data_IF_631709103300
#
_entry.id   IF_631709103300
#
_cell.length_a   1.000
_cell.length_b   1.000
_cell.length_c   1.000
_cell.angle_alpha   90.00
_cell.angle_beta   90.00
_cell.angle_gamma   90.00
#
_symmetry.space_group_name_H-M   'P 1'
#
loop_
_entity.id
_entity.type
_entity.pdbx_description
1 polymer ?
#
# COMPACT_ATOMS: atom_id res chain seq x y z
N UNK A 1 32.67 12.07 48.44
CA UNK A 1 31.65 13.29 48.43
C UNK A 1 30.74 13.80 47.65
N UNK A 2 29.81 13.05 47.92
CA UNK A 2 28.39 13.43 48.66
C UNK A 2 27.94 15.13 48.41
N UNK A 3 26.43 14.13 48.34
CA UNK A 3 25.30 15.19 48.46
C UNK A 3 25.30 16.09 47.78
N UNK A 4 23.96 16.24 46.91
CA UNK A 4 22.55 15.87 48.14
C UNK A 4 21.21 16.44 46.67
N UNK A 5 20.21 15.72 47.49
CA UNK A 5 18.96 15.43 46.52
C UNK A 5 17.87 16.47 46.63
N UNK A 6 17.13 17.53 45.75
CA UNK A 6 16.06 17.95 46.32
C UNK A 6 14.95 17.70 45.45
N UNK A 7 13.75 16.86 46.34
CA UNK A 7 12.29 16.60 45.58
C UNK A 7 11.42 17.80 46.07
N UNK A 8 10.85 18.24 45.15
CA UNK A 8 9.37 18.77 45.62
C UNK A 8 8.42 18.52 45.22
N UNK A 9 6.91 17.58 45.66
CA UNK A 9 5.75 17.44 44.93
C UNK A 9 5.29 18.81 45.20
N UNK A 10 3.59 18.74 44.53
CA UNK A 10 2.48 19.74 44.70
C UNK A 10 1.67 19.13 43.53
N UNK A 11 0.84 18.42 44.37
CA UNK A 11 -0.62 17.91 43.81
C UNK A 11 -1.78 19.46 44.82
N UNK A 12 -2.77 19.18 44.58
CA UNK A 12 -3.64 19.62 43.32
C UNK A 12 -4.92 20.99 44.26
N UNK A 13 -5.74 21.19 42.90
CA UNK A 13 -6.76 22.01 43.21
C UNK A 13 -8.40 21.52 42.82
N UNK A 14 -8.96 21.08 43.19
CA UNK A 14 -10.38 20.52 42.99
C UNK A 14 -11.31 21.98 42.90
N UNK A 15 -12.01 22.80 42.34
CA UNK A 15 -13.18 22.96 42.90
C UNK A 15 -14.27 22.55 41.22
N UNK A 16 -15.57 22.44 42.80
CA UNK A 16 -16.75 22.11 41.74
C UNK A 16 -17.86 22.87 42.12
N UNK A 17 -18.89 23.78 41.30
CA UNK A 17 -19.73 24.25 41.09
C UNK A 17 -21.20 23.40 40.68
N UNK A 18 -21.95 23.02 41.51
CA UNK A 18 -23.65 22.35 41.24
C UNK A 18 -24.35 23.23 40.82
N UNK A 19 -25.38 23.20 39.54
CA UNK A 19 -27.05 22.90 40.10
C UNK A 19 -27.32 24.39 39.10
N UNK A 20 -28.69 24.00 38.33
CA UNK A 20 -29.70 23.84 38.29
C UNK A 20 -30.38 23.46 37.73
N UNK A 21 -31.96 22.52 37.69
CA UNK A 21 -32.72 22.02 36.81
C UNK A 21 -33.67 23.26 36.55
N UNK A 22 -34.13 23.16 34.87
CA UNK A 22 -35.98 23.48 35.26
C UNK A 22 -36.36 22.69 33.94
N UNK A 23 -37.39 21.94 33.92
CA UNK A 23 -38.45 21.02 33.50
C UNK A 23 -39.27 22.11 32.73
N UNK A 24 -39.82 22.02 31.45
CA UNK A 24 -41.63 22.09 30.98
C UNK A 24 -41.69 21.13 29.68
N UNK A 25 -42.97 20.85 30.26
CA UNK A 25 -43.54 19.73 29.81
C UNK A 25 -44.46 20.31 28.63
N UNK A 26 -45.32 19.32 28.03
CA UNK A 26 -46.51 19.87 27.00
C UNK A 26 -46.27 19.48 25.65
N UNK A 27 -47.23 18.61 24.78
CA UNK A 27 -47.87 17.91 24.85
C UNK A 27 -48.68 17.38 23.18
N UNK A 28 -49.31 16.20 23.33
CA UNK A 28 -49.52 15.53 21.81
C UNK A 28 -50.87 16.02 21.72
N UNK A 29 -51.42 16.07 20.69
CA UNK A 29 -52.81 15.22 19.99
C UNK A 29 -52.58 14.46 18.89
N UNK A 30 -53.51 13.21 19.24
CA UNK A 30 -54.31 12.30 18.69
C UNK A 30 -55.01 13.23 17.83
N UNK A 31 -55.13 12.67 16.94
CA UNK A 31 -56.25 12.76 15.61
C UNK A 31 -56.50 11.35 14.74
N UNK A 32 -56.64 10.76 14.59
CA UNK A 32 -58.18 9.75 13.96
C UNK A 32 -58.01 8.97 12.71
N UNK A 33 -58.49 7.88 12.62
CA UNK A 33 -58.39 6.47 11.72
C UNK A 33 -59.98 6.96 11.38
N UNK A 34 -59.72 7.28 9.53
CA UNK A 34 -61.41 6.76 8.86
C UNK A 34 -60.94 6.19 7.91
N UNK A 35 -61.02 4.87 7.46
CA UNK A 35 -62.13 4.18 6.90
C UNK A 35 -61.51 4.14 5.15
N UNK A 36 -61.26 2.96 4.48
CA UNK A 36 -60.70 2.43 2.94
C UNK A 36 -62.64 2.32 2.77
N UNK A 37 -62.80 2.95 1.18
CA UNK A 37 -64.00 2.08 0.41
C UNK A 37 -63.83 1.02 -0.44
N UNK A 38 -64.10 -0.24 -0.32
CA UNK A 38 -64.21 -1.31 -1.34
C UNK A 38 -64.64 -0.92 -2.58
N UNK A 39 -64.13 -1.23 -3.79
CA UNK A 39 -64.49 -1.09 -4.90
C UNK A 39 -64.66 -2.39 -5.72
N UNK A 40 -66.11 -2.96 -5.95
CA UNK A 40 -66.81 -3.95 -6.93
C UNK A 40 -66.03 -3.55 -7.78
N UNK A 41 -66.49 -5.24 -8.28
CA UNK A 41 -66.35 -6.36 -9.46
C UNK A 41 -66.78 -5.19 -10.90
N UNK A 42 -66.30 -4.81 -11.88
CA UNK A 42 -66.45 -4.74 -13.48
C UNK A 42 -65.59 -5.81 -14.42
N UNK A 43 -66.77 -6.36 -15.43
CA UNK A 43 -66.53 -7.44 -16.08
C UNK A 43 -65.12 -6.87 -17.40
N UNK A 44 -64.54 -7.88 -17.91
CA UNK A 44 -63.64 -7.04 -18.74
C UNK A 44 -64.70 -7.61 -19.93
N UNK A 45 -64.67 -6.65 -20.87
CA UNK A 45 -65.40 -7.15 -22.46
C UNK A 45 -64.10 -7.59 -23.35
N UNK A 46 -64.59 -8.33 -24.61
CA UNK A 46 -64.03 -9.43 -25.37
C UNK A 46 -62.94 -8.21 -26.42
N UNK A 47 -63.41 -6.72 -26.28
CA UNK A 47 -62.72 -6.04 -27.56
C UNK A 47 -61.13 -5.62 -26.93
N UNK A 48 -60.61 -6.04 -25.16
CA UNK A 48 -59.36 -5.30 -24.85
C UNK A 48 -58.39 -6.17 -25.55
N UNK A 49 -58.45 -7.50 -25.90
CA UNK A 49 -57.76 -8.48 -26.21
C UNK A 49 -56.99 -8.48 -28.24
N UNK A 50 -57.57 -7.70 -28.81
CA UNK A 50 -57.23 -6.81 -30.05
C UNK A 50 -56.19 -6.16 -29.97
N UNK A 51 -56.47 -4.78 -29.09
CA UNK A 51 -55.50 -3.78 -28.56
C UNK A 51 -54.14 -3.87 -28.25
N UNK A 52 -53.76 -5.57 -27.41
CA UNK A 52 -52.96 -5.53 -26.96
C UNK A 52 -51.76 -5.93 -27.93
N UNK A 53 -51.91 -7.17 -28.73
CA UNK A 53 -51.07 -7.44 -29.54
C UNK A 53 -50.29 -6.12 -30.51
N UNK A 54 -51.13 -5.12 -31.05
CA UNK A 54 -51.16 -3.80 -32.17
C UNK A 54 -49.78 -3.46 -31.10
N UNK A 55 -49.92 -2.92 -29.52
CA UNK A 55 -49.00 -2.30 -28.62
C UNK A 55 -48.19 -3.35 -28.66
N UNK A 56 -47.76 -4.83 -28.58
CA UNK A 56 -46.72 -5.45 -28.32
C UNK A 56 -45.79 -5.51 -29.69
N UNK A 57 -46.47 -5.55 -30.89
CA UNK A 57 -46.04 -5.42 -32.06
C UNK A 57 -44.77 -4.29 -32.44
N UNK A 58 -45.75 -3.13 -31.76
CA UNK A 58 -44.90 -1.83 -31.65
C UNK A 58 -43.66 -1.49 -30.82
N UNK A 59 -44.19 -2.40 -29.80
CA UNK A 59 -42.67 -2.61 -28.75
C UNK A 59 -41.66 -2.94 -29.68
N UNK A 60 -42.07 -4.20 -29.62
CA UNK A 60 -40.90 -4.89 -30.36
C UNK A 60 -39.96 -4.46 -31.58
N UNK A 61 -40.95 -3.64 -32.27
CA UNK A 61 -39.96 -3.05 -33.14
C UNK A 61 -39.34 -1.61 -32.82
N UNK A 62 -39.77 -1.11 -31.74
CA UNK A 62 -38.71 0.60 -30.93
C UNK A 62 -37.67 -0.46 -30.41
N UNK A 63 -37.45 -1.91 -29.36
CA UNK A 63 -36.69 -2.50 -29.20
C UNK A 63 -35.48 -2.91 -30.36
N UNK A 64 -35.94 -3.30 -31.52
CA UNK A 64 -35.14 -3.99 -32.26
C UNK A 64 -34.40 -2.77 -32.81
N UNK A 65 -34.81 -1.40 -32.64
CA UNK A 65 -34.50 0.13 -33.38
C UNK A 65 -33.11 0.63 -32.49
N UNK A 66 -33.55 0.21 -30.99
CA UNK A 66 -32.78 1.14 -30.05
C UNK A 66 -31.19 0.33 -30.12
N UNK A 67 -31.64 -1.41 -30.31
CA UNK A 67 -30.43 -2.26 -30.66
C UNK A 67 -29.20 -1.66 -31.67
N UNK A 68 -29.44 -0.87 -32.81
CA UNK A 68 -28.56 -0.34 -33.69
C UNK A 68 -28.01 1.17 -33.22
N UNK A 69 -28.14 1.21 -32.20
CA UNK A 69 -27.32 2.71 -31.79
C UNK A 69 -26.81 2.13 -30.48
N UNK A 70 -26.59 1.00 -30.21
CA UNK A 70 -25.93 0.42 -28.82
C UNK A 70 -24.11 -0.17 -28.92
N UNK A 71 -23.95 0.38 -30.37
CA UNK A 71 -22.41 -0.10 -30.97
C UNK A 71 -21.53 0.97 -30.57
N UNK A 72 -22.16 1.73 -29.95
CA UNK A 72 -21.06 2.83 -29.64
C UNK A 72 -21.27 3.60 -28.26
N UNK A 73 -21.73 3.11 -27.52
CA UNK A 73 -21.36 3.22 -25.95
C UNK A 73 -19.92 1.89 -25.99
N UNK A 74 -19.20 2.47 -24.90
CA UNK A 74 -18.36 1.19 -24.25
C UNK A 74 -19.32 0.30 -23.42
N UNK A 75 -18.59 -0.79 -24.13
CA UNK A 75 -18.75 -2.05 -23.89
C UNK A 75 -19.05 -2.27 -22.44
N UNK A 76 -20.30 -1.81 -20.94
CA UNK A 76 -20.38 -2.61 -19.79
C UNK A 76 -20.17 -3.83 -19.90
N UNK A 77 -18.90 -4.73 -19.76
CA UNK A 77 -19.02 -5.97 -19.57
C UNK A 77 -20.04 -5.99 -18.18
N UNK A 78 -21.29 -6.50 -18.57
CA UNK A 78 -22.35 -6.48 -18.03
C UNK A 78 -21.71 -7.91 -17.32
N UNK A 79 -21.24 -8.05 -16.00
CA UNK A 79 -21.58 -9.21 -15.28
C UNK A 79 -22.41 -9.96 -15.02
N UNK A 80 -22.86 -11.43 -15.49
CA UNK A 80 -23.96 -11.99 -16.06
C UNK A 80 -24.56 -11.65 -14.23
N UNK A 81 -26.06 -10.96 -14.36
CA UNK A 81 -27.08 -11.23 -13.40
C UNK A 81 -26.91 -12.42 -12.11
N UNK A 82 -26.52 -12.44 -11.14
CA UNK A 82 -26.11 -14.15 -10.37
C UNK A 82 -24.74 -13.35 -9.60
N UNK A 83 -23.61 -14.73 -9.56
CA UNK A 83 -23.36 -14.74 -8.59
C UNK A 83 -22.29 -13.81 -8.47
N UNK A 84 -21.66 -13.10 -9.51
CA UNK A 84 -20.41 -12.40 -9.82
C UNK A 84 -20.37 -10.97 -9.09
N UNK A 85 -22.01 -10.63 -8.59
CA UNK A 85 -21.99 -9.05 -8.23
C UNK A 85 -21.01 -8.50 -7.03
N UNK A 86 -20.38 -7.75 -6.77
CA UNK A 86 -19.63 -7.42 -5.94
C UNK A 86 -20.78 -7.20 -4.67
N UNK A 87 -20.21 -7.85 -3.86
CA UNK A 87 -21.13 -8.24 -2.31
C UNK A 87 -20.82 -7.25 -1.55
N UNK A 88 -20.07 -5.64 -1.42
CA UNK A 88 -19.97 -4.23 -1.24
C UNK A 88 -19.40 -3.43 -2.40
N UNK A 89 -20.35 -2.96 -2.13
CA UNK A 89 -20.03 -1.80 -3.80
C UNK A 89 -19.32 -0.18 -3.13
N UNK A 90 -19.30 -0.04 -2.38
CA UNK A 90 -18.34 1.22 -1.67
C UNK A 90 -17.20 0.29 -0.73
N UNK A 91 -15.97 0.15 -1.31
CA UNK A 91 -15.00 -0.08 -0.77
C UNK A 91 -13.97 1.24 -0.33
N UNK A 92 -13.30 1.04 0.96
CA UNK A 92 -12.79 2.20 1.70
C UNK A 92 -11.28 1.40 1.63
N UNK A 93 -10.13 2.31 0.67
CA UNK A 93 -8.62 1.85 0.91
C UNK A 93 -8.31 3.09 0.74
N UNK A 94 -7.29 2.78 2.01
CA UNK A 94 -5.97 3.16 2.71
C UNK A 94 -5.19 3.49 1.88
N UNK A 95 -3.87 4.48 1.70
CA UNK A 95 -2.97 4.24 1.11
C UNK A 95 -1.93 5.89 1.57
N UNK A 96 -1.22 5.44 1.83
CA UNK A 96 -0.17 6.66 2.46
C UNK A 96 1.03 7.53 1.10
N UNK A 97 0.66 8.66 1.40
CA UNK A 97 1.39 9.79 0.69
C UNK A 97 2.62 9.50 -0.42
N UNK A 98 2.85 8.82 -1.09
CA UNK A 98 3.81 8.38 -1.62
C UNK A 98 3.39 8.08 -3.34
N UNK A 99 4.28 7.84 -4.11
CA UNK A 99 4.04 7.91 -5.49
C UNK A 99 3.62 6.78 -6.06
N UNK A 100 4.16 5.67 -5.17
CA UNK A 100 3.34 3.98 -5.23
C UNK A 100 1.53 3.91 -4.83
N UNK A 101 1.25 4.97 -4.67
CA UNK A 101 -0.07 4.82 -4.46
C UNK A 101 -0.60 4.93 -5.27
N UNK A 102 -0.10 5.57 -6.84
CA UNK A 102 -0.48 5.54 -7.78
C UNK A 102 -1.86 4.98 -8.51
N UNK A 103 -1.54 3.40 -8.34
CA UNK A 103 -2.79 2.53 -9.31
C UNK A 103 -4.20 2.59 -8.23
N UNK A 104 -4.35 2.91 -6.93
CA UNK A 104 -5.43 3.50 -6.14
C UNK A 104 -5.99 4.27 -6.65
N UNK A 105 -5.19 5.50 -6.67
CA UNK A 105 -5.46 6.86 -7.07
C UNK A 105 -6.39 6.74 -8.30
N UNK A 106 -4.99 6.04 -9.46
CA UNK A 106 -5.83 5.96 -11.06
C UNK A 106 -7.38 5.29 -10.93
N UNK A 107 -7.21 4.42 -9.97
CA UNK A 107 -8.11 3.81 -10.37
C UNK A 107 -9.66 3.74 -9.93
N UNK A 108 -9.51 4.74 -9.06
CA UNK A 108 -10.95 5.91 -8.62
C UNK A 108 -11.13 7.09 -9.31
N UNK A 109 -9.84 7.47 -9.59
CA UNK A 109 -9.93 9.07 -10.48
C UNK A 109 -10.66 9.21 -11.89
N UNK A 110 -10.22 8.05 -12.24
CA UNK A 110 -10.21 7.62 -13.83
C UNK A 110 -11.77 6.53 -14.29
N UNK A 111 -11.94 6.04 -13.10
CA UNK A 111 -13.06 5.20 -13.25
C UNK A 111 -12.91 3.63 -13.66
N UNK A 112 -11.86 3.55 -13.54
CA UNK A 112 -11.61 1.98 -13.64
C UNK A 112 -12.40 0.50 -12.91
N UNK A 113 -12.13 1.56 -11.89
CA UNK A 113 -13.37 1.09 -10.30
C UNK A 113 -14.97 0.69 -10.53
N UNK A 114 -15.33 2.17 -11.50
CA UNK A 114 -17.21 1.69 -11.93
C UNK A 114 -16.65 0.48 -13.02
N UNK A 115 -16.19 0.36 -13.76
CA UNK A 115 -16.33 -1.13 -14.65
C UNK A 115 -16.89 -2.11 -13.87
N UNK A 116 -16.22 -2.32 -12.71
CA UNK A 116 -16.16 -3.73 -12.48
C UNK A 116 -17.20 -3.31 -11.13
N UNK A 117 -18.13 -2.42 -11.08
CA UNK A 117 -19.58 -2.15 -9.97
C UNK A 117 -18.56 -1.94 -9.01
N UNK A 118 -18.03 -1.60 -8.94
CA UNK A 118 -17.57 -0.61 -7.23
C UNK A 118 -17.28 0.68 -7.22
N UNK A 119 -17.08 1.30 -6.18
CA UNK A 119 -16.80 2.29 -5.97
C UNK A 119 -15.08 2.56 -4.83
N UNK A 120 -14.03 3.10 -5.69
CA UNK A 120 -13.05 3.27 -4.48
C UNK A 120 -12.90 4.08 -3.95
N UNK A 121 -13.22 4.33 -2.67
CA UNK A 121 -13.21 5.52 -1.94
C UNK A 121 -11.39 5.72 -1.22
N UNK A 122 -10.97 6.54 -1.85
CA UNK A 122 -9.26 6.30 -1.45
C UNK A 122 -9.16 7.31 -0.09
N UNK A 123 -8.39 6.76 0.76
CA UNK A 123 -8.47 7.13 2.32
C UNK A 123 -6.81 7.57 2.76
N UNK A 124 -7.00 8.52 2.79
CA UNK A 124 -5.44 9.23 2.82
C UNK A 124 -4.75 8.90 4.76
N UNK A 125 -3.62 8.32 4.89
CA UNK A 125 -3.17 7.56 6.43
C UNK A 125 -1.98 8.73 6.75
N UNK A 126 -1.90 9.11 7.69
CA UNK A 126 -0.73 9.37 8.06
C UNK A 126 0.30 8.63 8.56
N UNK A 127 0.30 7.72 8.86
CA UNK A 127 1.27 6.70 9.29
C UNK A 127 0.39 5.44 8.67
N UNK A 128 1.97 4.57 8.95
CA UNK A 128 1.84 2.33 8.71
C UNK A 128 0.93 2.00 9.99
N UNK A 129 1.22 2.36 11.10
CA UNK A 129 0.46 2.21 11.87
C UNK A 129 -0.64 2.60 12.25
N UNK A 130 -1.01 3.30 11.55
CA UNK A 130 -2.47 3.82 11.66
C UNK A 130 -3.03 3.04 9.99
N UNK A 131 -2.98 2.67 9.43
CA UNK A 131 -2.72 1.81 7.96
C UNK A 131 -3.15 0.38 8.63
N UNK A 132 -2.24 0.05 9.35
CA UNK A 132 -2.45 -1.34 10.08
C UNK A 132 -3.42 -1.25 11.10
N UNK A 133 -3.73 -0.63 12.19
CA UNK A 133 -4.89 -0.46 12.92
C UNK A 133 -6.35 -0.70 12.34
N UNK A 134 -6.41 0.85 11.16
CA UNK A 134 -7.48 0.84 10.49
C UNK A 134 -7.92 -0.42 9.95
N UNK A 135 -6.91 -1.44 9.31
CA UNK A 135 -7.28 -2.59 8.65
C UNK A 135 -7.69 -3.58 9.02
N UNK A 136 -7.20 -3.91 10.53
CA UNK A 136 -7.01 -5.00 11.76
C UNK A 136 -8.99 -4.47 11.97
N UNK A 137 -8.84 -2.88 12.39
CA UNK A 137 -10.60 -2.78 12.98
C UNK A 137 -11.61 -3.08 11.89
N UNK A 138 -11.23 -3.10 10.53
CA UNK A 138 -12.00 -2.84 9.85
C UNK A 138 -12.77 -1.55 9.20
N UNK A 139 -11.69 -0.51 9.56
CA UNK A 139 -12.17 0.47 8.99
C UNK A 139 -12.14 1.02 7.37
N UNK A 140 -10.53 0.50 7.31
CA UNK A 140 -10.44 0.04 6.21
C UNK A 140 -10.72 -1.28 5.71
N UNK A 141 -11.17 -1.42 4.19
CA UNK A 141 -11.45 -2.92 3.69
C UNK A 141 -10.36 -3.55 3.33
N UNK A 142 -9.23 -2.20 2.61
CA UNK A 142 -7.77 -2.81 1.72
C UNK A 142 -7.04 -1.15 2.27
N UNK A 143 -5.70 -2.05 1.48
CA UNK A 143 -4.93 -0.70 1.33
C UNK A 143 -3.60 -0.86 0.89
N UNK A 144 -3.20 0.20 -0.23
CA UNK A 144 -1.39 0.09 -0.39
C UNK A 144 -0.85 0.30 0.74
N UNK A 145 0.06 -1.06 1.46
CA UNK A 145 0.24 -1.31 2.26
C UNK A 145 1.61 -2.14 2.08
N UNK A 146 2.71 -1.64 2.91
CA UNK A 146 4.00 -2.66 3.22
C UNK A 146 4.22 -4.17 3.04
N UNK A 147 4.67 -4.53 1.99
CA UNK A 147 4.61 -6.41 1.93
C UNK A 147 5.04 -6.92 3.20
N UNK A 148 5.89 -6.23 3.85
CA UNK A 148 6.25 -7.06 5.42
C UNK A 148 5.04 -6.97 6.34
N UNK A 149 4.84 -5.98 6.23
CA UNK A 149 3.89 -5.13 7.28
C UNK A 149 2.63 -6.26 7.39
N UNK A 150 2.50 -6.73 6.35
CA UNK A 150 1.00 -7.47 6.21
C UNK A 150 1.49 -9.21 6.52
N UNK A 151 2.81 -9.53 6.39
CA UNK A 151 3.00 -10.54 6.82
C UNK A 151 3.98 -10.72 8.36
N UNK A 152 4.14 -9.47 8.38
CA UNK A 152 4.20 -9.00 10.02
C UNK A 152 2.58 -8.98 11.21
N UNK A 153 1.84 -8.37 10.53
CA UNK A 153 0.71 -8.40 11.23
C UNK A 153 -0.32 -10.07 11.46
N UNK A 154 -0.04 -10.56 10.00
CA UNK A 154 -0.28 -12.19 9.78
C UNK A 154 0.31 -13.08 10.94
N UNK A 155 1.40 -12.44 11.50
CA UNK A 155 2.27 -13.29 12.24
C UNK A 155 2.38 -12.79 13.94
N UNK A 156 1.83 -11.72 13.97
CA UNK A 156 1.93 -11.33 15.33
C UNK A 156 2.80 -10.54 15.81
N UNK A 157 3.71 -10.43 14.32
CA UNK A 157 5.22 -9.45 14.80
C UNK A 157 4.66 -8.24 15.61
N UNK A 158 5.18 -7.72 17.02
CA UNK A 158 5.32 -6.44 17.36
C UNK A 158 3.85 -6.03 17.57
N UNK A 159 2.68 -6.97 17.50
CA UNK A 159 1.23 -6.44 17.89
C UNK A 159 0.69 -7.97 18.18
N UNK A 160 -1.01 -7.75 18.16
CA UNK A 160 -1.74 -8.30 17.87
C UNK A 160 -2.14 -9.13 16.65
N UNK A 161 -1.95 -10.31 16.45
CA UNK A 161 -2.28 -11.13 15.57
C UNK A 161 -3.66 -11.15 14.71
N UNK A 162 -3.45 -11.08 13.38
CA UNK A 162 -4.44 -10.76 12.43
C UNK A 162 -4.19 -11.61 11.24
N UNK A 163 -5.17 -12.31 10.81
CA UNK A 163 -4.67 -13.10 9.36
C UNK A 163 -5.64 -11.91 8.30
N UNK A 164 -4.44 -12.02 7.46
CA UNK A 164 -4.40 -11.13 6.28
C UNK A 164 -4.28 -11.67 4.81
N UNK A 165 -4.39 -10.97 4.09
CA UNK A 165 -4.35 -11.36 2.91
C UNK A 165 -3.94 -10.57 1.89
N UNK A 166 -3.12 -10.64 1.04
CA UNK A 166 -2.05 -10.04 -0.03
C UNK A 166 -3.61 -10.45 -1.67
N UNK A 167 -3.67 -9.25 -2.31
CA UNK A 167 -4.76 -9.77 -3.21
C UNK A 167 -3.46 -9.36 -4.81
N UNK A 168 -2.85 -8.25 -4.21
CA UNK A 168 -1.50 -8.17 -5.98
C UNK A 168 -0.53 -7.37 -5.07
N UNK A 169 0.61 -7.45 -5.81
CA UNK A 169 1.30 -6.22 -6.22
C UNK A 169 1.22 -5.04 -6.50
N UNK A 170 1.47 -4.02 -6.17
CA UNK A 170 0.92 -2.90 -6.34
C UNK A 170 2.08 -1.75 -7.28
N UNK A 171 3.83 -2.42 -6.87
CA UNK A 171 4.53 -2.11 -7.72
C UNK A 171 5.77 -2.50 -7.39
N UNK A 172 6.80 -2.33 -8.31
CA UNK A 172 8.20 -2.84 -8.19
C UNK A 172 9.03 -1.77 -8.36
N UNK A 173 10.10 -2.23 -7.50
CA UNK A 173 11.41 -0.96 -7.47
C UNK A 173 10.41 0.78 -6.51
N UNK A 174 11.39 1.94 -6.94
CA UNK A 174 11.06 3.30 -6.53
C UNK A 174 11.11 3.48 -5.07
N UNK A 175 12.32 3.35 -4.67
CA UNK A 175 12.66 3.57 -3.32
C UNK A 175 14.06 3.82 -3.10
N UNK A 176 14.66 4.83 -2.26
CA UNK A 176 15.76 4.60 -2.26
C UNK A 176 16.16 5.01 -0.65
N UNK A 177 17.51 4.51 -0.44
CA UNK A 177 18.47 5.44 1.03
C UNK A 177 18.87 6.50 0.54
N UNK A 178 18.62 7.94 1.45
CA UNK A 178 19.23 9.07 1.46
C UNK A 178 19.75 9.33 2.60
N UNK A 179 21.12 10.03 2.45
CA UNK A 179 21.74 10.68 3.79
C UNK A 179 21.71 11.81 3.86
N UNK A 180 21.98 13.11 4.49
CA UNK A 180 22.42 14.29 4.78
C UNK A 180 23.23 14.53 4.07
N UNK A 181 23.37 15.94 3.55
CA UNK A 181 24.62 16.78 3.41
C UNK A 181 25.51 16.32 4.20
N UNK A 182 25.28 16.61 5.85
CA UNK A 182 26.31 16.75 6.43
C UNK A 182 27.27 15.60 6.17
N UNK A 183 26.96 14.37 6.29
CA UNK A 183 27.73 12.96 5.46
C UNK A 183 28.43 13.20 4.54
N UNK A 184 27.84 14.15 3.36
CA UNK A 184 28.49 14.38 2.12
C UNK A 184 29.84 15.20 2.19
N UNK A 185 29.53 16.18 3.17
CA UNK A 185 30.56 17.44 3.35
C UNK A 185 31.78 16.62 4.65
N UNK A 186 31.59 15.27 4.59
CA UNK A 186 32.24 14.70 5.76
C UNK A 186 33.00 13.48 4.97
N UNK A 187 32.74 13.93 3.63
CA UNK A 187 33.94 12.58 2.94
C UNK A 187 33.00 11.88 2.60
N UNK A 188 31.31 11.27 2.88
CA UNK A 188 30.58 9.84 2.56
C UNK A 188 29.99 10.23 1.17
N UNK A 189 30.44 9.32 0.14
CA UNK A 189 29.78 9.44 -0.97
C UNK A 189 29.15 8.12 -1.78
N UNK A 190 29.48 7.06 -0.89
CA UNK A 190 29.14 5.55 -1.29
C UNK A 190 28.71 4.76 0.19
N UNK A 191 28.35 3.33 -0.15
CA UNK A 191 28.42 2.38 0.69
C UNK A 191 29.96 2.09 1.51
N UNK A 192 31.04 1.85 0.91
CA UNK A 192 32.58 1.92 0.90
C UNK A 192 32.87 2.88 2.21
N UNK A 193 32.67 3.89 1.46
CA UNK A 193 33.03 5.64 2.28
C UNK A 193 31.73 5.43 3.84
N UNK A 194 31.09 5.34 3.42
CA UNK A 194 29.89 5.57 5.01
C UNK A 194 30.06 4.60 6.07
N UNK A 195 30.60 3.23 5.32
CA UNK A 195 31.07 2.22 6.52
C UNK A 195 32.02 3.19 6.85
N UNK A 196 33.52 2.76 6.26
CA UNK A 196 34.32 3.36 7.11
C UNK A 196 34.32 4.74 7.54
N UNK A 197 33.55 5.66 7.50
CA UNK A 197 32.91 7.05 8.34
C UNK A 197 32.65 6.43 9.45
N UNK A 198 31.52 5.65 9.42
CA UNK A 198 30.87 4.92 11.00
C UNK A 198 32.36 4.27 11.41
N UNK A 199 32.96 3.45 11.23
CA UNK A 199 34.13 3.03 12.05
C UNK A 199 35.48 4.44 12.53
N UNK A 200 35.66 5.06 11.51
CA UNK A 200 36.57 5.98 11.71
C UNK A 200 35.84 7.28 13.24
N UNK A 201 34.69 7.36 13.08
CA UNK A 201 34.29 8.26 13.98
C UNK A 201 33.09 7.83 14.76
N UNK A 202 33.25 7.45 15.82
CA UNK A 202 32.39 6.38 16.76
C UNK A 202 31.53 7.86 17.11
N UNK A 203 29.97 7.45 16.81
CA UNK A 203 29.28 8.69 17.87
C UNK A 203 27.20 7.85 17.32
N UNK A 204 26.51 8.14 17.69
CA UNK A 204 25.27 7.42 17.45
C UNK A 204 24.88 8.34 16.08
N UNK A 205 25.15 7.09 15.16
CA UNK A 205 24.59 7.48 13.45
C UNK A 205 22.59 7.02 13.71
N UNK A 206 22.02 8.16 13.71
CA UNK A 206 20.13 7.47 13.41
C UNK A 206 19.53 7.34 11.52
N UNK A 207 19.05 6.60 11.71
CA UNK A 207 18.33 6.11 10.67
C UNK A 207 17.03 6.12 10.46
N UNK A 208 16.22 6.77 9.80
CA UNK A 208 14.76 6.28 9.97
C UNK A 208 14.48 5.35 8.46
N UNK A 209 13.59 4.30 9.11
CA UNK A 209 12.37 3.81 8.46
C UNK A 209 11.02 3.97 8.36
N UNK A 210 10.24 3.04 8.37
CA UNK A 210 8.50 3.85 8.39
C UNK A 210 7.72 2.73 9.05
N UNK A 211 8.22 1.55 9.30
CA UNK A 211 7.66 0.43 9.77
C UNK A 211 8.63 -0.74 10.07
N UNK A 212 9.01 -1.16 11.30
CA UNK A 212 9.93 -2.12 11.78
C UNK A 212 9.83 -3.47 10.50
N UNK A 213 8.60 -3.90 10.64
CA UNK A 213 8.25 -5.43 9.48
C UNK A 213 8.06 -4.82 7.72
N UNK A 214 7.91 -3.46 8.05
CA UNK A 214 7.77 -2.95 6.48
C UNK A 214 9.14 -3.21 5.38
N UNK A 215 8.80 -3.20 4.17
CA UNK A 215 9.92 -2.90 3.49
C UNK A 215 10.94 -2.20 3.23
N UNK A 216 10.58 -0.61 4.05
CA UNK A 216 12.10 0.34 3.87
C UNK A 216 12.87 -0.42 4.63
N UNK A 217 12.29 -0.84 6.19
CA UNK A 217 13.10 -1.35 7.25
C UNK A 217 14.39 -2.53 6.35
N UNK A 218 13.31 -3.48 5.89
CA UNK A 218 14.48 -4.82 5.37
C UNK A 218 15.34 -4.19 4.40
N UNK A 219 14.89 -3.02 3.39
CA UNK A 219 15.85 -2.31 1.98
C UNK A 219 16.83 -2.11 3.20
N UNK A 220 17.18 -0.79 4.06
CA UNK A 220 17.70 -0.33 5.13
C UNK A 220 18.62 -1.32 6.00
N UNK A 221 18.31 -2.01 6.33
CA UNK A 221 18.67 -3.50 7.16
C UNK A 221 20.06 -4.28 6.09
N UNK A 222 18.72 -4.42 5.08
CA UNK A 222 20.04 -5.35 4.04
C UNK A 222 21.23 -4.78 3.20
N UNK A 223 20.44 -3.36 3.08
CA UNK A 223 21.49 -2.90 2.31
C UNK A 223 23.23 -2.27 3.47
N UNK A 224 22.71 -1.95 4.70
CA UNK A 224 23.62 -1.45 5.65
C UNK A 224 24.38 -2.99 5.92
N UNK A 225 24.28 -3.87 6.03
CA UNK A 225 24.53 -5.29 6.60
C UNK A 225 25.11 -6.03 4.94
N UNK A 226 25.05 -5.36 3.70
CA UNK A 226 25.53 -5.86 3.12
C UNK A 226 27.38 -4.80 2.59
N UNK A 227 27.67 -4.10 3.06
CA UNK A 227 28.78 -2.78 3.35
C UNK A 227 29.10 -3.75 4.77
N UNK A 228 28.65 -4.05 5.90
CA UNK A 228 29.57 -4.51 6.84
C UNK A 228 29.37 -3.60 7.89
N UNK A 229 27.64 -2.80 7.78
CA UNK A 229 27.17 -2.05 9.17
C UNK A 229 25.99 -2.85 9.65
N UNK A 230 26.54 -3.35 10.98
CA UNK A 230 25.03 -3.67 12.07
C UNK A 230 23.97 -3.00 12.05
N UNK A 231 22.70 -3.31 12.07
CA UNK A 231 21.56 -2.10 11.53
C UNK A 231 21.11 -1.35 12.97
N UNK A 232 21.38 -2.45 14.49
CA UNK A 232 21.31 -2.81 15.62
C UNK A 232 22.22 -2.24 16.37
N UNK A 233 23.52 -2.60 15.94
CA UNK A 233 24.85 -2.40 16.94
C UNK A 233 25.41 -0.88 16.27
N UNK A 234 25.72 -0.84 14.94
CA UNK A 234 26.66 0.32 14.81
C UNK A 234 26.12 1.42 14.56
N UNK A 235 24.36 1.53 13.88
CA UNK A 235 23.71 2.97 14.29
C UNK A 235 22.26 2.24 14.81
N UNK A 236 21.88 3.52 15.13
CA UNK A 236 20.39 3.27 15.88
C UNK A 236 19.29 3.62 14.52
N UNK A 237 18.05 2.79 14.64
CA UNK A 237 17.27 2.65 13.56
C UNK A 237 15.67 3.46 14.61
N UNK A 238 15.51 4.43 14.33
CA UNK A 238 13.85 5.16 14.25
C UNK A 238 12.92 4.84 13.16
N UNK A 239 11.75 5.02 13.43
CA UNK A 239 10.03 4.88 12.75
C UNK A 239 9.88 6.43 12.66
N UNK A 240 9.81 6.85 11.38
CA UNK A 240 9.38 8.31 10.98
C UNK A 240 8.38 8.11 9.29
N UNK A 241 7.49 8.76 9.76
CA UNK A 241 5.99 8.79 8.77
C UNK A 241 6.77 8.96 7.00
N UNK A 242 6.43 8.52 6.20
CA UNK A 242 7.03 9.14 4.87
C UNK A 242 7.02 10.49 4.84
N UNK A 243 6.00 11.21 4.89
CA UNK A 243 6.00 12.91 4.56
C UNK A 243 6.50 13.45 5.53
N UNK A 244 6.97 13.27 6.89
CA UNK A 244 8.00 13.75 7.68
C UNK A 244 9.68 13.28 7.53
N UNK A 245 10.09 12.71 6.73
CA UNK A 245 11.54 12.21 6.69
C UNK A 245 12.01 13.53 5.95
N UNK A 246 11.57 14.47 5.28
CA UNK A 246 12.27 15.38 4.75
C UNK A 246 12.34 16.62 6.10
N UNK A 247 11.15 16.87 6.34
CA UNK A 247 11.60 17.81 7.52
C UNK A 247 11.79 17.16 9.02
N UNK A 248 12.26 15.88 8.94
CA UNK A 248 13.38 15.32 10.52
C UNK A 248 14.88 15.56 9.99
N UNK A 249 15.32 15.09 8.36
CA UNK A 249 16.38 15.70 8.12
C UNK A 249 17.21 16.99 8.05
N UNK A 250 16.32 17.68 7.74
CA UNK A 250 16.42 19.04 7.27
C UNK A 250 16.96 19.89 8.51
N UNK A 251 16.26 19.16 9.85
CA UNK A 251 16.49 19.82 11.50
C UNK A 251 17.70 18.77 11.99
N UNK A 252 18.42 18.20 11.81
CA UNK A 252 19.39 17.15 11.82
C UNK A 252 19.01 15.95 13.00
N UNK A 253 17.69 15.67 12.84
CA UNK A 253 17.10 14.47 13.69
C UNK A 253 17.31 13.04 13.72
N UNK A 254 18.10 12.98 11.68
CA UNK A 254 18.32 11.93 11.25
C UNK A 254 19.70 12.20 10.41
N UNK A 255 20.46 11.12 10.00
CA UNK A 255 21.71 10.79 9.81
C UNK A 255 21.33 10.38 8.26
N UNK A 256 20.05 9.26 8.22
CA UNK A 256 19.57 9.14 6.77
C UNK A 256 18.45 8.46 7.19
N UNK A 257 17.72 8.15 6.02
CA UNK A 257 16.61 7.36 5.72
C UNK A 257 16.44 6.31 4.77
N UNK A 258 15.03 5.80 4.70
CA UNK A 258 14.82 4.94 3.91
C UNK A 258 13.06 4.65 3.68
N UNK A 259 12.75 5.34 2.44
CA UNK A 259 11.12 5.63 2.31
C UNK A 259 11.29 5.28 0.95
N UNK A 260 9.64 5.26 0.51
CA UNK A 260 9.22 5.51 -1.01
C UNK A 260 9.91 6.97 -1.63
N UNK A 261 9.38 6.83 -3.03
CA UNK A 261 9.36 8.15 -3.35
C UNK A 261 8.15 8.87 -3.06
N UNK A 262 8.08 10.14 -3.34
CA UNK A 262 8.77 10.75 -3.46
C UNK A 262 9.58 11.54 -2.75
N UNK A 263 10.29 11.39 -1.28
CA UNK A 263 10.48 11.69 -0.36
C UNK A 263 11.94 11.93 -0.71
N UNK A 264 12.58 10.73 -1.37
CA UNK A 264 14.06 10.99 -1.75
C UNK A 264 14.42 11.82 -2.39
N UNK A 265 13.26 12.10 -3.78
CA UNK A 265 13.56 12.99 -4.76
C UNK A 265 13.24 14.22 -4.08
N UNK A 266 12.50 14.38 -2.79
CA UNK A 266 12.32 15.85 -2.62
C UNK A 266 13.35 16.05 -1.87
N UNK A 267 14.07 15.42 -1.30
CA UNK A 267 15.50 16.02 -0.39
C UNK A 267 16.46 15.88 -1.00
N UNK A 268 16.27 15.62 -2.46
CA UNK A 268 17.59 15.92 -3.36
C UNK A 268 17.23 17.42 -3.94
N UNK A 269 15.68 17.43 -4.44
CA UNK A 269 14.96 19.20 -4.69
C UNK A 269 15.69 19.95 -3.83
N UNK A 270 15.27 19.84 -2.18
CA UNK A 270 15.51 20.57 -1.13
C UNK A 270 17.12 21.09 -1.00
N UNK A 271 17.68 20.23 -1.91
CA UNK A 271 19.21 20.38 -1.37
C UNK A 271 19.78 20.07 0.17
N UNK A 272 19.35 19.06 1.09
CA UNK A 272 19.45 18.78 2.32
C UNK A 272 19.87 17.18 2.24
N UNK A 273 20.20 16.43 1.53
CA UNK A 273 20.27 15.04 1.30
C UNK A 273 20.96 14.80 -0.11
N UNK A 274 21.21 13.63 -0.09
CA UNK A 274 22.10 12.66 -1.54
C UNK A 274 21.23 11.56 -1.25
N UNK A 275 21.11 10.86 -2.34
CA UNK A 275 20.63 9.12 -2.50
C UNK A 275 22.04 8.66 -2.46
N UNK A 276 22.34 7.49 -1.64
CA UNK A 276 23.47 6.79 -1.28
C UNK A 276 23.16 5.50 -2.32
N UNK A 277 21.98 4.91 -2.13
CA UNK A 277 21.42 3.86 -3.19
C UNK A 277 20.08 3.91 -3.40
N UNK A 278 19.94 3.58 -4.49
CA UNK A 278 17.92 2.87 -5.17
C UNK A 278 18.10 1.72 -4.41
N UNK A 279 16.67 1.80 -4.09
CA UNK A 279 16.40 0.22 -3.52
C UNK A 279 16.51 -1.04 -4.97
N UNK A 280 16.23 -0.73 -5.98
CA UNK A 280 16.78 -1.75 -7.24
C UNK A 280 18.32 -1.67 -7.43
N UNK A 281 19.53 -1.23 -6.65
CA UNK A 281 20.75 -1.51 -6.88
C UNK A 281 20.94 -2.60 -5.46
N UNK A 282 19.95 -2.70 -4.87
CA UNK A 282 19.80 -3.55 -3.15
C UNK A 282 19.32 -4.98 -3.86
N UNK A 283 17.99 -5.41 -4.85
CA UNK A 283 17.39 -5.76 -5.68
C UNK A 283 16.23 -5.19 -6.71
N UNK A 284 16.98 -5.69 -7.71
CA UNK A 284 16.14 -5.12 -9.26
C UNK A 284 14.78 -5.93 -8.99
N UNK A 285 13.78 -5.58 -9.54
CA UNK A 285 12.66 -5.62 -9.55
C UNK A 285 11.69 -6.23 -8.38
N UNK A 286 12.61 -5.85 -7.56
CA UNK A 286 12.28 -6.35 -5.61
C UNK A 286 10.49 -5.74 -5.38
N UNK A 287 9.81 -6.65 -4.83
CA UNK A 287 8.31 -6.39 -4.79
C UNK A 287 8.18 -5.17 -3.68
N UNK A 288 7.18 -4.58 -3.36
CA UNK A 288 7.10 -2.95 -2.99
C UNK A 288 5.98 -3.29 -2.12
N UNK A 289 4.76 -2.71 -2.75
CA UNK A 289 3.96 -2.55 -1.91
C UNK A 289 2.76 -3.13 -2.43
N UNK A 290 1.57 -3.65 -1.62
CA UNK A 290 0.55 -4.81 -2.04
C UNK A 290 -0.69 -3.91 -1.79
N UNK A 291 -1.85 -4.40 -2.53
CA UNK A 291 -2.95 -4.40 -1.99
C UNK A 291 -3.21 -5.47 -0.93
N UNK A 292 -3.46 -5.08 0.21
CA UNK A 292 -3.37 -6.01 1.39
C UNK A 292 -4.66 -5.38 2.38
N UNK A 293 -5.43 -6.57 2.29
CA UNK A 293 -6.92 -6.88 3.42
C UNK A 293 -6.67 -7.82 4.20
N UNK A 294 -7.79 -7.86 5.60
CA UNK A 294 -7.84 -9.09 6.39
C UNK A 294 -8.10 -10.06 5.57
N UNK A 295 -8.01 -11.57 5.71
CA UNK A 295 -8.35 -12.97 5.17
C UNK A 295 -10.08 -12.67 5.40
N UNK A 296 -10.77 -12.25 6.24
CA UNK A 296 -12.06 -11.92 6.52
C UNK A 296 -13.01 -11.24 5.35
N UNK A 297 -12.10 -10.14 5.33
CA UNK A 297 -12.46 -9.08 4.38
C UNK A 297 -12.98 -10.49 2.21
N UNK A 298 -11.63 -11.28 2.21
CA UNK A 298 -11.90 -11.97 0.84
C UNK A 298 -12.79 -12.82 1.68
N UNK A 299 -13.10 -13.87 2.12
CA UNK A 299 -14.06 -14.37 2.53
C UNK A 299 -15.50 -14.12 2.65
N UNK A 300 -15.63 -12.83 3.39
CA UNK A 300 -17.09 -12.18 3.43
C UNK A 300 -17.49 -11.66 1.81
N UNK A 301 -16.38 -11.18 0.72
CA UNK A 301 -16.70 -10.60 0.06
C UNK A 301 -15.72 -10.82 -1.44
N UNK A 302 -15.66 -12.08 -1.81
CA UNK A 302 -14.90 -12.56 -2.68
C UNK A 302 -14.72 -11.68 -3.68
N UNK A 303 -16.47 -11.53 -4.57
CA UNK A 303 -16.65 -10.67 -5.50
C UNK A 303 -15.74 -9.34 -5.33
N UNK A 304 -16.35 -8.76 -4.53
CA UNK A 304 -15.84 -7.41 -4.52
C UNK A 304 -14.20 -7.02 -4.55
N UNK A 305 -13.44 -8.59 -3.47
CA UNK A 305 -11.99 -8.50 -3.54
C UNK A 305 -11.04 -8.67 -5.07
N UNK A 306 -12.39 -10.08 -5.63
CA UNK A 306 -11.90 -9.60 -7.36
C UNK A 306 -12.11 -8.38 -8.10
N UNK A 307 -13.24 -7.76 -7.92
CA UNK A 307 -13.56 -6.42 -9.04
C UNK A 307 -12.59 -5.64 -8.51
N UNK A 308 -12.21 -5.42 -7.53
CA UNK A 308 -11.12 -4.49 -6.59
C UNK A 308 -9.58 -4.56 -7.89
N UNK A 309 -9.60 -5.81 -7.27
CA UNK A 309 -8.12 -6.26 -8.44
C UNK A 309 -8.20 -6.17 -9.24
N UNK A 310 -9.51 -6.03 -10.27
CA UNK A 310 -9.26 -6.26 -11.54
C UNK A 310 -9.21 -4.59 -12.16
N UNK A 311 -9.77 -3.86 -10.97
CA UNK A 311 -9.60 -2.25 -11.32
C UNK A 311 -7.91 -2.20 -11.09
N UNK A 312 -7.47 -2.23 -10.11
CA UNK A 312 -6.26 -1.45 -10.12
C UNK A 312 -5.00 -2.15 -11.07
N UNK A 313 -5.72 -3.71 -11.93
CA UNK A 313 -4.78 -4.12 -12.70
C UNK A 313 -5.15 -3.47 -14.16
N UNK A 314 -6.32 -2.86 -14.35
CA UNK A 314 -6.18 -1.71 -15.21
C UNK A 314 -5.37 -0.86 -15.14
N UNK A 315 -5.89 0.19 -13.76
CA UNK A 315 -4.85 1.20 -13.48
C UNK A 315 -3.57 1.53 -13.55
N UNK A 316 -3.09 -0.02 -13.39
CA UNK A 316 -1.22 -0.30 -13.10
C UNK A 316 -1.16 -0.37 -14.74
N UNK A 317 -1.66 -1.04 -15.62
CA UNK A 317 -1.86 -1.20 -16.98
C UNK A 317 -1.46 0.47 -17.39
N UNK A 318 -2.68 1.20 -17.07
CA UNK A 318 -2.83 2.62 -17.98
C UNK A 318 -1.41 3.55 -17.41
N UNK A 319 -0.97 3.13 -16.11
CA UNK A 319 0.05 3.99 -15.57
C UNK A 319 1.64 3.55 -16.14
N UNK A 320 1.64 2.34 -16.47
CA UNK A 320 2.94 1.83 -17.23
C UNK A 320 2.96 2.04 -18.31
N UNK A 321 2.64 2.63 -19.38
CA UNK A 321 2.29 3.01 -20.67
C UNK A 321 3.12 4.74 -19.98
N UNK A 322 4.28 5.12 -21.10
CA UNK A 322 5.24 6.49 -20.19
C UNK A 322 4.45 7.21 -21.06
N UNK A 323 3.45 7.27 -21.78
CA UNK A 323 2.20 8.36 -22.30
C UNK A 323 1.81 9.01 -21.40
N UNK A 324 1.61 8.16 -20.41
CA UNK A 324 0.52 8.30 -18.64
C UNK A 324 0.79 8.95 -18.11
N UNK A 325 2.34 9.04 -17.69
CA UNK A 325 3.05 8.90 -16.52
C UNK A 325 3.28 10.53 -16.48
N UNK A 326 3.24 10.78 -16.92
CA UNK A 326 3.42 12.67 -16.73
C UNK A 326 2.09 13.39 -16.06
N UNK A 327 1.28 12.46 -16.65
CA UNK A 327 -0.38 13.40 -16.47
C UNK A 327 -0.96 12.34 -14.78
N UNK A 328 -0.52 11.15 -14.69
CA UNK A 328 -0.07 10.53 -13.72
C UNK A 328 0.57 11.21 -12.22
N UNK A 329 1.70 11.59 -12.20
CA UNK A 329 2.28 12.69 -11.39
C UNK A 329 1.33 13.76 -11.20
N UNK A 330 0.99 14.69 -12.17
CA UNK A 330 0.09 15.41 -11.76
C UNK A 330 -1.09 15.18 -11.45
N UNK A 331 -1.56 14.23 -11.31
CA UNK A 331 -3.15 13.97 -10.93
C UNK A 331 -2.42 13.43 -9.41
N UNK A 332 -1.46 12.79 -9.02
CA UNK A 332 -1.29 12.36 -7.51
C UNK A 332 -0.25 13.28 -7.12
N UNK A 333 -0.10 14.38 -7.33
CA UNK A 333 0.99 15.74 -6.43
C UNK A 333 0.02 16.53 -5.97
N UNK A 334 -1.48 16.49 -6.00
CA UNK A 334 -2.21 17.21 -5.56
C UNK A 334 -2.14 17.18 -4.04
N UNK A 335 -2.83 18.32 -3.46
CA UNK A 335 -2.89 18.24 -1.68
C UNK A 335 -3.76 17.29 -1.40
N UNK A 336 -4.68 16.46 -1.85
CA UNK A 336 -5.70 15.45 -1.23
C UNK A 336 -4.92 13.43 -1.75
N UNK A 337 -3.69 14.13 -1.92
CA UNK A 337 -2.85 12.67 -2.64
C UNK A 337 -1.44 13.00 -1.91
N UNK A 338 -0.61 12.99 -2.56
CA UNK A 338 0.95 12.76 -2.27
C UNK A 338 1.22 14.12 -1.75
N UNK A 339 0.71 15.17 -2.04
CA UNK A 339 0.99 16.85 -1.75
C UNK A 339 2.60 17.01 -1.73
N UNK A 340 3.20 16.85 -2.60
CA UNK A 340 4.45 17.22 -3.64
C UNK A 340 4.63 17.53 -4.73
N UNK A 341 5.65 18.54 -5.53
CA UNK A 341 5.48 19.64 -6.22
C UNK A 341 5.72 18.30 -7.42
N UNK A 342 4.79 18.38 -8.77
CA UNK A 342 4.28 17.45 -9.69
C UNK A 342 6.17 17.13 -10.39
N UNK A 343 6.88 18.20 -10.71
CA UNK A 343 8.28 17.97 -11.09
C UNK A 343 9.35 16.93 -10.15
N UNK A 344 8.78 16.79 -8.77
CA UNK A 344 9.48 16.14 -7.43
C UNK A 344 9.31 14.70 -8.50
N UNK A 345 7.90 14.49 -8.62
CA UNK A 345 7.42 12.99 -8.62
C UNK A 345 7.60 12.14 -9.62
N UNK A 346 7.31 13.46 -11.22
CA UNK A 346 7.63 13.26 -12.30
C UNK A 346 9.20 12.78 -12.96
N UNK A 347 9.78 13.60 -11.94
CA UNK A 347 11.63 13.04 -12.23
C UNK A 347 12.15 11.65 -12.09
N UNK A 348 12.14 10.75 -10.96
CA UNK A 348 11.96 9.53 -10.87
C UNK A 348 11.02 8.37 -11.72
N UNK A 349 9.56 9.00 -11.43
CA UNK A 349 8.47 8.36 -11.74
C UNK A 349 8.85 8.04 -13.20
N UNK A 350 9.27 8.86 -13.99
CA UNK A 350 9.86 8.81 -15.60
C UNK A 350 11.67 7.97 -15.46
N UNK A 351 11.70 7.92 -14.42
CA UNK A 351 13.29 6.89 -14.28
C UNK A 351 14.37 8.30 -14.61
N UNK A 352 14.09 9.44 -14.33
CA UNK A 352 15.01 10.42 -14.33
C UNK A 352 15.94 10.61 -13.10
N UNK A 353 17.01 9.94 -13.20
CA UNK A 353 17.37 10.33 -11.28
C UNK A 353 18.68 11.13 -11.33
N UNK A 354 18.75 12.10 -10.29
CA UNK A 354 19.81 12.72 -9.42
C UNK A 354 20.33 12.58 -8.38
N UNK A 355 21.44 12.03 -8.03
CA UNK A 355 21.96 11.53 -6.11
C UNK A 355 21.90 12.65 -5.71
N UNK A 356 22.16 14.28 -6.17
CA UNK A 356 22.47 15.51 -5.71
C UNK A 356 24.07 15.56 -5.49
N UNK A 357 24.60 14.86 -5.67
CA UNK A 357 26.08 14.57 -5.42
C UNK A 357 26.73 14.85 -7.06
N UNK A 358 26.27 15.40 -7.85
CA UNK A 358 26.93 15.15 -9.28
C UNK A 358 26.79 14.23 -10.26
N UNK A 359 25.80 12.75 -9.89
CA UNK A 359 25.81 11.94 -10.65
C UNK A 359 24.28 11.86 -11.08
N UNK A 360 23.86 12.00 -12.60
CA UNK A 360 22.63 11.96 -13.15
C UNK A 360 22.68 10.45 -14.22
N UNK A 361 21.56 9.91 -14.27
CA UNK A 361 21.38 8.98 -15.40
C UNK A 361 19.64 9.04 -15.25
N UNK A 362 19.33 8.10 -16.48
CA UNK A 362 17.97 7.34 -16.89
C UNK A 362 18.30 5.69 -16.07
N UNK A 363 17.84 5.69 -15.27
CA UNK A 363 17.09 4.60 -14.66
C UNK A 363 16.62 3.69 -15.44
N UNK A 364 17.24 2.63 -15.88
CA UNK A 364 16.06 1.16 -16.54
C UNK A 364 14.58 0.48 -15.58
N UNK A 365 15.40 0.56 -14.77
CA UNK A 365 15.01 -0.43 -13.57
C UNK A 365 14.00 0.82 -12.20
N UNK A 366 13.41 1.97 -13.19
CA UNK A 366 12.78 2.74 -12.16
C UNK A 366 11.38 1.98 -11.59
N UNK A 367 10.45 2.57 -10.80
CA UNK A 367 9.21 2.12 -10.36
C UNK A 367 8.26 1.36 -11.61
N UNK A 368 8.26 0.04 -11.63
CA UNK A 368 6.89 -0.07 -12.40
C UNK A 368 5.99 -0.72 -11.74
N UNK A 369 4.87 -0.66 -12.58
CA UNK A 369 3.32 -1.09 -11.96
C UNK A 369 2.89 -2.06 -12.67
N UNK A 370 2.91 -2.48 -13.71
CA UNK A 370 2.23 -3.56 -14.50
C UNK A 370 3.49 -4.36 -15.08
N UNK A 371 4.22 -4.21 -16.13
CA UNK A 371 4.91 -5.00 -16.73
C UNK A 371 4.80 -6.37 -17.22
N UNK A 372 3.58 -6.81 -17.66
CA UNK A 372 2.25 -7.55 -18.43
C UNK A 372 2.26 -8.32 -17.89
N UNK A 373 1.91 -8.13 -16.35
CA UNK A 373 1.75 -8.89 -15.22
C UNK A 373 2.83 -9.24 -14.46
N UNK A 374 3.79 -9.05 -14.70
CA UNK A 374 5.03 -9.36 -13.96
C UNK A 374 4.98 -8.80 -12.57
N UNK A 375 5.27 -7.35 -12.77
CA UNK A 375 5.15 -6.82 -11.24
C UNK A 375 3.62 -6.86 -10.53
N UNK A 376 2.17 -7.17 -11.17
CA UNK A 376 1.41 -7.28 -10.05
C UNK A 376 0.94 -8.48 -9.75
N UNK A 377 1.62 -9.79 -9.98
CA UNK A 377 1.68 -10.92 -9.20
C UNK A 377 2.17 -11.01 -8.17
N UNK A 378 1.53 -11.67 -7.14
CA UNK A 378 1.40 -11.99 -5.52
C UNK A 378 2.65 -13.13 -6.00
N UNK A 379 3.47 -13.06 -5.90
CA UNK A 379 4.39 -14.48 -6.25
C UNK A 379 4.79 -14.77 -4.53
N UNK A 380 4.75 -16.02 -4.12
CA UNK A 380 5.10 -16.41 -3.30
C UNK A 380 6.77 -16.41 -2.68
N UNK A 381 7.20 -16.41 -3.65
CA UNK A 381 8.91 -16.13 -3.19
C UNK A 381 9.06 -14.89 -2.10
N UNK A 382 8.27 -13.96 -3.09
CA UNK A 382 8.14 -12.13 -2.66
C UNK A 382 7.87 -12.59 -1.27
N UNK A 383 6.28 -12.92 -0.61
CA UNK A 383 6.35 -13.50 0.55
C UNK A 383 7.30 -13.99 1.26
N UNK A 384 7.62 -14.78 1.25
CA UNK A 384 8.43 -15.78 1.95
C UNK A 384 10.15 -14.96 2.35
N UNK A 385 10.74 -14.01 1.52
CA UNK A 385 11.61 -13.23 1.26
C UNK A 385 11.61 -12.51 2.40
N UNK A 386 10.25 -11.82 2.89
CA UNK A 386 10.02 -11.14 3.75
C UNK A 386 10.26 -11.62 5.21
N UNK A 387 9.69 -13.37 4.96
CA UNK A 387 9.98 -13.82 6.89
C UNK A 387 10.81 -13.62 6.67
N UNK A 388 12.29 -14.43 5.34
CA UNK A 388 13.54 -14.52 5.83
C UNK A 388 14.40 -13.71 6.62
N UNK A 389 13.76 -12.51 6.24
CA UNK A 389 14.32 -11.07 6.69
C UNK A 389 14.22 -10.66 8.26
N UNK A 390 12.44 -11.56 8.70
CA UNK A 390 12.49 -11.11 9.94
C UNK A 390 12.70 -12.03 10.65
N UNK A 391 13.11 -13.53 10.43
CA UNK A 391 14.14 -14.51 11.09
C UNK A 391 15.12 -14.26 11.37
N UNK A 392 15.67 -13.31 10.14
CA UNK A 392 17.48 -12.84 10.00
C UNK A 392 17.55 -12.00 11.06
N UNK A 393 16.61 -11.33 11.39
CA UNK A 393 16.56 -9.82 12.46
C UNK A 393 15.93 -10.16 13.56
N UNK A 394 15.76 -11.34 13.79
CA UNK A 394 15.16 -11.77 15.16
C UNK A 394 13.90 -11.19 15.38
N UNK A 395 12.40 -10.73 14.26
CA UNK A 395 11.36 -10.42 14.59
C UNK A 395 10.39 -11.79 14.98
N UNK A 396 11.18 -12.65 14.30
CA UNK A 396 10.60 -13.71 14.54
C UNK A 396 11.68 -14.63 14.92
N UNK A 397 10.91 -15.26 16.34
CA UNK A 397 11.70 -16.44 17.47
C UNK A 397 12.21 -17.57 17.02
N UNK A 398 11.38 -17.93 15.65
CA UNK A 398 11.10 -19.46 15.64
C UNK A 398 11.41 -19.23 13.89
N UNK A 399 11.37 -20.96 13.49
CA UNK A 399 11.50 -20.57 11.80
C UNK A 399 10.03 -21.02 11.25
N UNK A 400 9.68 -20.14 10.87
CA UNK A 400 8.04 -20.15 9.81
C UNK A 400 7.83 -21.52 8.53
N UNK A 401 6.52 -22.02 8.54
CA UNK A 401 6.51 -22.64 7.49
C UNK A 401 6.17 -21.97 6.10
N UNK A 402 7.51 -21.15 5.94
CA UNK A 402 7.77 -20.63 4.73
C UNK A 402 6.49 -20.54 4.05
N UNK A 403 6.55 -21.12 2.92
CA UNK A 403 5.65 -21.40 1.84
C UNK A 403 3.98 -22.17 2.35
N UNK A 404 3.97 -22.35 3.76
CA UNK A 404 2.27 -22.62 4.06
C UNK A 404 1.94 -20.90 4.18
N UNK A 405 2.64 -20.42 5.05
CA UNK A 405 2.00 -19.26 5.36
C UNK A 405 2.27 -17.78 3.94
N UNK A 406 3.20 -18.04 3.01
CA UNK A 406 3.10 -17.39 2.14
C UNK A 406 1.73 -17.91 0.92
N UNK A 407 1.47 -19.16 0.90
CA UNK A 407 -0.11 -19.25 0.61
C UNK A 407 -1.01 -19.01 0.88
N UNK A 408 -1.42 -18.55 2.05
CA UNK A 408 -2.50 -18.71 2.99
C UNK A 408 -2.90 -16.87 2.74
N UNK A 409 -1.18 -16.15 2.82
CA UNK A 409 -1.83 -15.00 2.55
C UNK A 409 -2.00 -13.93 1.05
N UNK A 410 -0.98 -14.76 0.60
CA UNK A 410 -1.19 -14.38 -1.22
C UNK A 410 -1.96 -15.30 -1.69
N UNK A 411 -3.47 -14.16 -2.26
CA UNK A 411 -4.25 -14.90 -2.79
C UNK A 411 -4.40 -15.16 -4.11
N UNK A 412 -3.60 -15.87 -4.43
CA UNK A 412 -2.98 -16.40 -6.39
C UNK A 412 -4.66 -16.52 -6.62
N UNK A 413 -5.41 -17.58 -6.19
CA UNK A 413 -6.90 -17.22 -6.82
C UNK A 413 -7.36 -16.55 -7.40
N UNK A 414 -7.78 -15.23 -6.61
CA UNK A 414 -8.50 -14.10 -6.68
C UNK A 414 -7.95 -13.67 -7.56
N UNK A 415 -6.13 -13.70 -7.07
CA UNK A 415 -5.24 -12.72 -8.84
C UNK A 415 -5.96 -13.02 -10.04
N UNK A 416 -5.91 -14.38 -9.99
CA UNK A 416 -6.41 -15.14 -11.83
C UNK A 416 -7.43 -14.42 -12.07
N UNK A 417 -8.51 -14.85 -10.96
CA UNK A 417 -10.10 -14.73 -11.75
C UNK A 417 -9.98 -13.12 -11.93
N UNK A 418 -9.38 -11.95 -11.10
CA UNK A 418 -9.32 -10.35 -11.35
C UNK A 418 -8.74 -10.28 -12.83
N UNK A 419 -7.67 -11.00 -12.77
CA UNK A 419 -6.62 -11.32 -14.06
C UNK A 419 -7.21 -11.27 -15.50
N UNK A 420 -7.74 -12.53 -15.26
CA UNK A 420 -9.09 -13.04 -16.52
C UNK A 420 -10.10 -12.10 -16.78
N UNK A 421 -10.58 -11.08 -16.00
CA UNK A 421 -11.31 -10.12 -15.95
C UNK A 421 -10.55 -8.64 -16.82
N UNK A 422 -9.83 -8.73 -16.51
CA UNK A 422 -9.01 -7.58 -16.38
C UNK A 422 -8.27 -7.66 -18.00
N UNK A 423 -8.05 -8.93 -18.27
CA UNK A 423 -7.01 -9.41 -19.74
C UNK A 423 -5.20 -9.29 -19.36
N UNK A 424 -4.98 -9.97 -18.33
CA UNK A 424 -3.95 -9.47 -17.88
C UNK A 424 -3.40 -10.70 -18.25
N UNK A 425 -2.05 -10.93 -18.82
CA UNK A 425 -1.38 -12.51 -18.49
C UNK A 425 -0.52 -12.78 -17.32
N UNK A 426 -0.91 -13.88 -16.78
CA UNK A 426 -0.42 -14.47 -15.19
C UNK A 426 0.54 -15.26 -15.86
N UNK A 427 1.45 -14.87 -15.33
CA UNK A 427 2.97 -15.95 -14.87
C UNK A 427 2.56 -17.66 -14.42
N UNK A 428 3.31 -18.44 -15.47
CA UNK A 428 2.97 -19.55 -14.83
C UNK A 428 3.56 -20.22 -13.73
N UNK A 429 4.91 -19.98 -12.90
CA UNK A 429 5.67 -20.18 -11.93
C UNK A 429 4.73 -19.07 -10.56
N UNK A 430 4.60 -19.77 -9.44
CA UNK A 430 4.30 -19.07 -8.14
C UNK A 430 5.66 -18.34 -7.45
N UNK A 431 6.91 -18.78 -8.43
CA UNK A 431 8.16 -18.34 -7.23
C UNK A 431 8.96 -18.03 -8.42
N UNK A 432 9.40 -16.76 -7.92
CA UNK A 432 10.58 -16.24 -9.12
C UNK A 432 12.21 -16.44 -8.50
N UNK A 433 13.35 -15.94 -9.16
CA UNK A 433 14.22 -16.12 -8.96
C UNK A 433 15.01 -14.70 -9.00
N UNK A 434 15.96 -14.45 -7.95
CA UNK A 434 16.19 -12.77 -8.46
C UNK A 434 17.82 -12.90 -7.51
N UNK A 435 19.09 -11.79 -8.17
CA UNK A 435 20.19 -11.97 -7.59
C UNK A 435 19.92 -10.73 -6.55
N UNK A 436 20.51 -10.56 -5.52
CA UNK A 436 20.74 -9.57 -4.52
C UNK A 436 22.17 -8.50 -4.58
N UNK A 437 22.61 -7.30 -4.38
CA UNK A 437 23.56 -6.60 -3.95
C UNK A 437 24.66 -7.60 -3.37
N UNK A 438 24.81 -8.28 -2.33
CA UNK A 438 25.54 -9.22 -1.85
C UNK A 438 25.51 -10.18 -2.96
N UNK A 439 25.42 -10.95 -4.35
CA UNK A 439 25.83 -11.77 -4.63
C UNK A 439 24.85 -13.10 -4.43
N UNK A 440 23.96 -13.00 -3.25
CA UNK A 440 22.94 -13.92 -3.41
C UNK A 440 21.91 -14.08 -4.24
N UNK A 441 21.65 -15.67 -4.19
CA UNK A 441 20.40 -15.58 -5.13
C UNK A 441 19.66 -16.22 -4.78
N UNK A 442 18.08 -15.22 -4.46
CA UNK A 442 16.80 -15.78 -3.71
C UNK A 442 15.83 -16.42 -4.65
N UNK A 443 15.55 -18.08 -4.62
CA UNK A 443 14.77 -18.33 -5.52
C UNK A 443 13.47 -19.08 -5.05
N UNK A 444 13.49 -18.10 -3.19
CA UNK A 444 11.95 -18.87 -2.40
C UNK A 444 12.45 -20.49 -2.48
N UNK A 445 13.23 -21.18 -2.77
CA UNK A 445 13.06 -22.96 -2.11
C UNK A 445 14.08 -23.47 -1.22
N UNK A 446 14.48 -22.80 -0.53
CA UNK A 446 14.96 -23.49 0.86
C UNK A 446 15.12 -21.95 1.60
N UNK A 447 13.85 -21.04 1.99
CA UNK A 447 14.35 -20.15 2.68
C UNK A 447 14.32 -20.07 4.38
N UNK A 448 14.82 -21.18 5.03
CA UNK A 448 15.54 -21.39 6.17
C UNK A 448 17.10 -21.57 6.17
N UNK A 449 17.42 -22.07 5.23
CA UNK A 449 18.99 -22.10 4.59
C UNK A 449 19.35 -20.87 3.98
N UNK A 450 18.59 -20.21 3.15
CA UNK A 450 18.89 -18.75 3.13
C UNK A 450 18.65 -17.47 4.14
N UNK A 451 18.02 -17.54 5.23
CA UNK A 451 18.12 -16.85 6.06
C UNK A 451 19.28 -17.33 7.04
N UNK A 452 19.58 -18.58 7.37
CA UNK A 452 20.56 -18.86 8.08
C UNK A 452 22.16 -18.64 7.45
N UNK A 453 22.30 -18.11 5.87
CA UNK A 453 23.52 -18.16 4.92
C UNK A 453 23.70 -16.61 5.23
N UNK A 454 23.25 -15.49 6.67
CA UNK A 454 23.98 -14.17 6.51
C UNK A 454 25.05 -14.63 8.25
N UNK A 455 26.17 -13.72 7.39
CA UNK A 455 27.23 -13.37 8.65
C UNK A 455 26.72 -12.59 9.53
N UNK A 456 25.63 -11.72 9.65
CA UNK A 456 25.01 -10.45 10.27
C UNK A 456 23.69 -10.67 10.40
N UNK A 457 23.07 -11.06 11.18
CA UNK A 457 21.95 -11.30 11.92
C UNK A 457 21.91 -11.07 13.23
N UNK A 458 20.43 -11.19 13.90
CA UNK A 458 19.93 -10.82 15.50
C UNK A 458 20.97 -11.59 16.20
N UNK A 459 21.71 -12.56 16.07
CA UNK A 459 22.29 -13.66 17.38
C UNK A 459 23.47 -12.69 17.69
N UNK A 460 24.28 -11.58 17.29
CA UNK A 460 25.11 -11.15 17.34
C UNK A 460 24.93 -10.00 18.10
N UNK A 461 23.53 -9.51 18.55
CA UNK A 461 23.24 -8.66 19.32
C UNK A 461 21.84 -7.92 19.44
N UNK A 462 21.18 -8.61 19.54
CA UNK A 462 19.75 -8.25 20.20
C UNK A 462 19.45 -8.61 21.49
N UNK A 463 20.20 -7.77 22.53
CA UNK A 463 19.74 -7.88 24.66
C UNK A 463 18.44 -7.61 24.24
N UNK A 464 17.58 -8.49 24.78
CA UNK A 464 16.20 -7.98 24.46
C UNK A 464 16.19 -6.25 25.19
#
# INVERSE_FOLDING_TARGET
MTVALLKTAAEPATTAATSDSTAANESSPTGDVTSVPAIADAGISADVINGGRRLFGKQLALAASALAVAGWLPQRQAWAAGSDKPEKTRVQVGFIPLTDCASVIVASQMGFDKKYGIEIVPNKEASWAAVRDKLVNGELDAAHVLYGLVYGVHLGIGGSKKDMAVLMNLNHNGQAITLSNQLNEQGVRDGESLAKHIQKNPREYTFAQTFPTGTHAMWLYYYLASIGVHPFQDVKTIVVPPPQMVANMRVGNMDGFCVGEPWNARAIFDKIGFTLATSQDIWTDHPEKVLGCTAAFVQQHPNTARALTAALLEASRFIDDPRNRATVAKLIAGKAYVNAPAEVIESRFLGQYDNGIGRRWQDPNYMKFYNDGQVTFPYLSDGMWFLTQHRRWGLLSSEPDYLSVASQINQIAIYKQAAAAAKVPVPSDVLRSSKLIDGKIWDGKEPARYAASFSLNSAQGVAA
#
